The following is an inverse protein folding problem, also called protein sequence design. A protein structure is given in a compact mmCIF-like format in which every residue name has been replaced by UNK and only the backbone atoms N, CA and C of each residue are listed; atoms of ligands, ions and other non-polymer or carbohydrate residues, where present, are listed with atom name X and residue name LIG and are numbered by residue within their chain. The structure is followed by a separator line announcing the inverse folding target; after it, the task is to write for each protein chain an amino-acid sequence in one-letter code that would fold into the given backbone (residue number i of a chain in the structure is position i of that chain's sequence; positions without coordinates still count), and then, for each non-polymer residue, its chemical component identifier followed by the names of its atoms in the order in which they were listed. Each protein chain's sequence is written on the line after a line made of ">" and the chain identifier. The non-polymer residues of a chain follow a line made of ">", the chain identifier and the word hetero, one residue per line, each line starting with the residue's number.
data_IF_073104305116
#
_entry.id   IF_073104305116
#
_cell.length_a   1.000
_cell.length_b   1.000
_cell.length_c   1.000
_cell.angle_alpha   90.00
_cell.angle_beta   90.00
_cell.angle_gamma   90.00
#
_symmetry.space_group_name_H-M   'P 1'
#
loop_
_entity.id
_entity.type
_entity.pdbx_description
1 polymer ?
#
# COMPACT_ATOMS: atom_id res chain seq x y z
N UNK A 1 0.24 16.48 -3.13
CA UNK A 1 1.34 15.61 -3.02
C UNK A 1 2.23 15.53 -2.09
N UNK A 2 2.27 16.70 -0.97
CA UNK A 2 3.44 16.32 0.18
C UNK A 2 3.40 15.19 0.29
N UNK A 3 1.91 14.18 0.97
CA UNK A 3 2.08 13.24 1.47
C UNK A 3 2.34 11.98 0.74
N UNK A 4 2.46 12.32 -0.67
CA UNK A 4 2.90 10.86 -1.43
C UNK A 4 4.48 10.79 -1.12
N UNK A 5 5.40 11.84 -2.02
CA UNK A 5 6.63 12.52 -1.90
C UNK A 5 6.85 11.66 -0.39
N UNK A 6 6.55 11.98 0.48
CA UNK A 6 6.86 11.57 2.28
C UNK A 6 6.42 9.97 2.45
N UNK A 7 5.88 9.47 2.12
CA UNK A 7 5.61 8.03 2.18
C UNK A 7 6.63 7.19 1.65
N UNK A 8 7.09 7.89 0.16
CA UNK A 8 7.51 7.12 -0.84
C UNK A 8 9.11 7.28 -0.53
N UNK A 9 9.33 8.37 1.07
CA UNK A 9 10.59 7.94 1.27
C UNK A 9 11.01 6.83 2.19
N UNK A 10 9.85 6.08 2.64
CA UNK A 10 9.98 5.05 3.91
C UNK A 10 9.48 4.17 3.46
N UNK A 11 10.23 3.18 2.67
CA UNK A 11 10.05 1.79 2.00
C UNK A 11 9.69 1.08 3.55
N UNK A 12 9.81 1.16 4.13
CA UNK A 12 9.68 0.27 5.76
C UNK A 12 8.31 0.70 5.54
N UNK A 13 7.21 1.60 5.64
CA UNK A 13 5.72 1.70 5.65
C UNK A 13 5.19 0.85 4.56
N UNK A 14 5.72 -0.44 3.80
CA UNK A 14 5.51 -0.77 3.09
C UNK A 14 5.53 -2.27 3.45
N UNK A 15 7.00 -2.75 3.72
CA UNK A 15 7.27 -3.97 4.24
C UNK A 15 6.97 -4.41 5.25
N UNK A 16 6.78 -2.81 6.90
CA UNK A 16 5.83 -3.77 7.69
C UNK A 16 4.52 -2.97 7.85
N UNK A 17 3.88 -2.76 6.73
CA UNK A 17 2.21 -2.77 6.70
C UNK A 17 1.80 -4.25 7.36
N UNK A 18 1.13 -4.20 8.38
CA UNK A 18 0.22 -5.29 8.88
C UNK A 18 -0.94 -5.83 7.66
N UNK A 19 -0.81 -6.30 6.92
CA UNK A 19 -1.48 -6.78 5.73
C UNK A 19 -1.99 -8.11 6.01
N UNK A 20 -2.93 -8.40 6.44
CA UNK A 20 -4.17 -9.51 6.44
C UNK A 20 -3.20 -10.82 6.06
N UNK A 21 -2.76 -11.40 6.33
CA UNK A 21 -2.37 -12.95 5.60
C UNK A 21 -3.34 -13.84 4.74
N UNK A 22 -4.20 -13.07 3.91
CA UNK A 22 -5.06 -13.96 3.32
C UNK A 22 -4.63 -14.48 1.77
N UNK A 23 -4.32 -16.05 2.34
CA UNK A 23 -3.19 -16.74 1.32
C UNK A 23 -4.23 -17.02 -0.05
N UNK A 24 -5.35 -16.00 -0.16
CA UNK A 24 -6.63 -16.09 -1.20
C UNK A 24 -6.86 -14.72 -1.64
N UNK A 25 -6.20 -13.39 -1.35
CA UNK A 25 -6.35 -12.15 -1.43
C UNK A 25 -5.08 -11.79 -2.54
N UNK A 26 -4.50 -12.72 -3.47
CA UNK A 26 -3.71 -12.29 -4.40
C UNK A 26 -4.41 -11.30 -5.95
N UNK A 27 -5.73 -11.17 -5.48
CA UNK A 27 -6.51 -9.88 -6.83
C UNK A 27 -6.94 -9.33 -5.84
N UNK A 28 -5.93 -7.97 -6.30
CA UNK A 28 -6.59 -6.48 -5.61
C UNK A 28 -7.07 -6.28 -7.23
N UNK A 29 -7.78 -6.61 -7.36
CA UNK A 29 -8.57 -5.91 -8.83
C UNK A 29 -8.68 -4.09 -8.70
N UNK A 30 -7.66 -3.52 -9.26
CA UNK A 30 -7.51 -1.94 -9.24
C UNK A 30 -9.41 -1.79 -9.75
N UNK A 31 -9.80 -0.55 -9.09
CA UNK A 31 -11.29 -0.27 -10.47
C UNK A 31 -10.44 1.27 -11.45
N UNK A 32 -11.24 1.30 -12.32
CA UNK A 32 -10.58 2.53 -13.57
C UNK A 32 -10.15 3.14 -12.75
N UNK A 33 -11.11 3.86 -11.89
CA UNK A 33 -10.46 5.31 -11.04
C UNK A 33 -9.28 5.18 -10.36
N UNK A 34 -9.49 4.56 -9.96
CA UNK A 34 -7.66 3.74 -9.36
C UNK A 34 -6.36 3.85 -10.13
N UNK A 35 -6.54 2.52 -11.19
CA UNK A 35 -5.78 2.98 -12.07
C UNK A 35 -5.29 4.24 -12.53
N UNK A 36 -6.66 4.86 -13.13
CA UNK A 36 -6.09 6.65 -13.16
C UNK A 36 -5.53 6.86 -12.61
N UNK A 37 -5.92 7.05 -11.42
CA UNK A 37 -5.00 7.45 -10.27
C UNK A 37 -3.60 6.89 -10.18
N UNK A 38 -3.42 5.71 -10.02
CA UNK A 38 -2.02 4.91 -10.04
C UNK A 38 -1.14 5.86 -10.65
N UNK A 39 -1.66 5.37 -12.08
CA UNK A 39 -1.03 6.32 -13.28
C UNK A 39 -0.64 7.88 -13.25
N UNK A 40 -1.51 8.61 -12.89
CA UNK A 40 -1.65 10.21 -12.32
C UNK A 40 -0.46 10.25 -11.28
N UNK A 41 -0.14 9.73 -9.96
CA UNK A 41 0.55 9.84 -8.96
C UNK A 41 1.73 9.70 -9.36
N UNK A 42 2.33 8.46 -10.00
CA UNK A 42 3.18 7.83 -10.59
C UNK A 42 4.18 9.14 -11.72
N UNK A 43 3.27 9.43 -12.16
CA UNK A 43 3.62 10.55 -13.17
C UNK A 43 4.37 11.54 -12.61
N UNK A 44 3.70 11.97 -11.27
CA UNK A 44 3.14 13.60 -10.23
C UNK A 44 4.51 13.36 -9.28
N UNK A 45 4.88 12.01 -8.84
CA UNK A 45 5.42 11.86 -7.48
C UNK A 45 6.71 10.40 -8.67
N UNK A 46 7.30 10.94 -9.11
CA UNK A 46 8.49 9.77 -9.81
C UNK A 46 9.67 8.93 -8.50
N UNK A 47 10.00 9.34 -7.64
CA UNK A 47 9.72 8.88 -6.34
C UNK A 47 9.01 7.30 -5.90
N UNK A 48 7.75 7.74 -6.03
CA UNK A 48 6.85 6.88 -5.64
C UNK A 48 6.82 5.80 -6.53
N UNK A 49 6.99 5.64 -8.10
CA UNK A 49 7.39 5.02 -9.26
C UNK A 49 8.62 3.91 -9.05
N UNK A 50 9.77 4.94 -8.46
CA UNK A 50 11.15 4.18 -8.58
C UNK A 50 10.90 3.15 -7.35
N UNK A 51 9.81 3.55 -5.90
CA UNK A 51 9.72 2.81 -4.81
C UNK A 51 9.48 1.19 -4.89
N UNK A 52 8.21 1.47 -6.30
CA UNK A 52 7.41 0.07 -6.93
C UNK A 52 8.34 -0.28 -7.45
N UNK A 53 9.24 -0.07 -8.55
CA UNK A 53 10.04 -0.89 -9.11
C UNK A 53 11.15 -1.36 -8.30
N UNK A 54 11.90 -0.85 -7.18
CA UNK A 54 12.71 -1.37 -6.34
C UNK A 54 11.87 -2.43 -5.13
N UNK A 55 10.70 -2.37 -4.38
CA UNK A 55 10.23 -3.33 -3.83
C UNK A 55 9.46 -4.83 -4.77
N UNK A 56 9.20 -4.26 -6.06
CA UNK A 56 8.65 -5.52 -7.26
C UNK A 56 9.03 -6.05 -7.95
N UNK A 57 9.19 -7.09 -8.36
CA UNK A 57 8.26 -8.33 -7.08
C UNK A 57 9.19 -8.75 -6.30
N UNK A 58 9.87 -8.15 -6.31
CA UNK A 58 11.09 -9.18 -5.34
C UNK A 58 10.49 -9.24 -3.89
N UNK A 59 10.33 -8.26 -3.57
CA UNK A 59 10.24 -7.53 -1.91
C UNK A 59 8.54 -7.82 -1.66
N UNK A 60 7.73 -7.34 -2.40
CA UNK A 60 6.21 -7.13 -2.55
C UNK A 60 5.54 -7.32 -4.25
N UNK A 61 4.23 -8.00 -4.20
CA UNK A 61 3.69 -7.98 -5.22
C UNK A 61 3.26 -6.23 -5.98
N UNK A 62 3.01 -6.19 -7.00
CA UNK A 62 2.27 -4.30 -7.75
C UNK A 62 0.76 -4.26 -6.88
N UNK A 63 0.09 -5.41 -7.04
CA UNK A 63 -1.41 -5.37 -6.38
C UNK A 63 -1.46 -5.36 -4.79
N UNK A 64 -0.22 -5.77 -4.01
CA UNK A 64 0.19 -5.68 -2.70
C UNK A 64 0.99 -3.91 -2.20
N UNK A 65 1.40 -3.62 -3.21
CA UNK A 65 2.05 -2.35 -3.30
C UNK A 65 0.80 -1.37 -3.60
N UNK A 66 0.06 -1.11 -4.40
CA UNK A 66 -1.14 -0.10 -4.28
C UNK A 66 -2.38 -0.25 -3.40
N UNK A 67 -2.29 -1.67 -2.95
CA UNK A 67 -3.81 -2.06 -1.85
C UNK A 67 -2.85 -1.40 -0.89
N UNK A 68 -1.48 -1.21 -0.36
CA UNK A 68 -1.03 -0.45 1.22
C UNK A 68 -1.20 1.03 0.73
N UNK A 69 -0.85 1.76 -1.16
CA UNK A 69 -1.05 3.09 -1.15
C UNK A 69 -2.02 2.93 -1.16
N UNK A 70 -3.33 2.88 -1.16
CA UNK A 70 -5.06 3.59 -1.33
C UNK A 70 -5.47 3.18 0.34
N UNK A 71 -5.01 2.33 0.72
CA UNK A 71 -5.47 2.13 2.40
C UNK A 71 -4.15 3.64 3.48
N UNK A 72 -3.38 4.19 3.00
CA UNK A 72 -2.45 4.99 3.50
C UNK A 72 -3.39 6.76 2.72
N UNK A 73 -3.41 6.25 2.04
CA UNK A 73 -4.29 7.62 1.00
C UNK A 73 -5.79 7.93 1.66
N UNK A 74 -6.61 6.52 1.51
CA UNK A 74 -7.99 7.14 2.33
C UNK A 74 -8.28 7.64 2.83
N UNK A 75 -7.15 7.87 4.07
CA UNK A 75 -7.97 8.50 5.58
C UNK A 75 -7.79 10.51 5.25
N UNK A 76 -6.69 10.68 4.01
CA UNK A 76 -6.46 12.18 3.35
C UNK A 76 -6.75 12.00 2.21
N UNK A 77 -8.25 11.72 2.20
CA UNK A 77 -9.01 12.13 0.30
C UNK A 77 -10.20 13.01 0.97
N UNK A 78 -10.28 14.13 0.47
CA UNK A 78 -11.72 14.73 0.30
C UNK A 78 -12.68 13.48 0.74
N UNK A 79 -13.87 13.57 1.28
CA UNK A 79 -14.90 12.77 1.51
C UNK A 79 -15.52 12.27 -0.09
N UNK A 80 -15.30 13.08 -1.00
CA UNK A 80 -15.74 12.62 -2.28
C UNK A 80 -14.62 11.86 -2.97
N UNK A 81 -13.62 12.47 -2.87
CA UNK A 81 -12.43 11.44 -3.72
C UNK A 81 -12.45 10.11 -3.09
N UNK A 82 -12.66 10.03 -1.67
CA UNK A 82 -12.55 8.90 -0.67
C UNK A 82 -13.54 7.81 -1.46
N UNK A 83 -15.06 8.67 -1.68
CA UNK A 83 -16.19 7.61 -2.13
C UNK A 83 -15.82 7.17 -3.53
N UNK A 84 -15.31 7.88 -4.52
CA UNK A 84 -14.78 7.46 -5.57
C UNK A 84 -13.78 6.91 -5.89
N UNK A 85 -12.76 6.33 -5.07
CA UNK A 85 -11.38 5.56 -4.59
C UNK A 85 -11.55 4.60 -3.77
N UNK A 86 -12.89 4.42 -3.20
CA UNK A 86 -13.11 3.17 -2.29
C UNK A 86 -13.69 2.29 -2.80
N UNK A 87 -12.84 0.86 -3.18
CA UNK A 87 -13.55 -0.17 -3.45
C UNK A 87 -13.94 -1.06 -2.28
N UNK A 88 -14.74 -1.95 -2.18
CA UNK A 88 -15.25 -3.41 -1.31
C UNK A 88 -13.57 -3.21 -0.06
N UNK A 89 -13.09 -3.96 -1.08
CA UNK A 89 -11.74 -4.42 -0.34
C UNK A 89 -11.01 -2.90 0.12
N UNK A 90 -10.58 -1.93 -0.05
CA UNK A 90 -10.07 -0.68 0.57
C UNK A 90 -10.84 -0.32 2.16
N UNK A 91 -12.38 -0.42 1.89
CA UNK A 91 -13.02 -0.16 2.56
C UNK A 91 -12.88 -1.50 4.18
N UNK A 92 -13.13 -2.67 3.82
CA UNK A 92 -12.57 -3.39 4.56
C UNK A 92 -11.60 -4.03 5.39
N UNK A 93 -10.27 -3.36 4.82
CA UNK A 93 -9.03 -3.19 5.12
C UNK A 93 -8.93 -1.92 6.21
N UNK A 94 -9.65 -0.87 5.85
CA UNK A 94 -9.71 0.17 6.90
C UNK A 94 -10.41 0.00 8.24
N UNK A 95 -11.10 -0.86 7.68
CA UNK A 95 -12.18 -1.69 9.06
C UNK A 95 -11.40 -2.72 9.79
N UNK A 96 -10.61 -3.63 9.30
CA UNK A 96 -9.71 -4.43 9.71
C UNK A 96 -8.79 -3.72 10.60
N UNK A 97 -8.10 -2.30 9.94
CA UNK A 97 -6.84 -1.51 11.22
C UNK A 97 -7.35 -1.23 12.19
N UNK A 98 -8.48 -0.61 12.29
CA UNK A 98 -9.47 0.06 13.47
C UNK A 98 -9.74 -0.57 14.34
N UNK A 99 -10.09 -2.33 14.16
CA UNK A 99 -10.60 -3.01 14.78
C UNK A 99 -9.03 -4.23 15.69
N UNK A 100 -8.23 -4.39 15.03
CA UNK A 100 -6.58 -4.60 14.83
C UNK A 100 -6.18 -3.58 16.34
N UNK A 101 -5.94 -2.23 16.21
CA UNK A 101 -5.17 -1.64 16.90
C UNK A 101 -5.26 -1.77 18.24
N UNK A 102 -6.92 -2.25 18.71
CA UNK A 102 -6.55 -2.61 20.09
C UNK A 102 -6.49 -4.12 20.21
N UNK A 103 -5.87 -4.44 19.99
CA UNK A 103 -4.88 -6.26 20.23
C UNK A 103 -3.78 -6.16 19.94
N UNK A 104 -2.93 -6.51 20.43
CA UNK A 104 -1.57 -6.55 20.36
C UNK A 104 -0.81 -6.98 19.54
N UNK A 105 0.65 -6.76 18.76
CA UNK A 105 1.40 -7.74 17.91
C UNK A 105 0.83 -8.82 17.06
N UNK A 106 1.25 -8.31 15.59
CA UNK A 106 1.89 -9.13 14.64
C UNK A 106 3.29 -9.22 14.50
N UNK A 107 4.37 -9.48 15.30
CA UNK A 107 5.51 -10.06 14.53
C UNK A 107 5.34 -11.38 13.52
N UNK A 108 6.35 -10.81 12.65
CA UNK A 108 7.05 -12.17 11.82
C UNK A 108 6.22 -12.79 10.53
N UNK A 109 7.06 -11.76 9.29
CA UNK A 109 7.70 -12.71 8.59
C UNK A 109 8.59 -11.61 7.84
N UNK A 110 8.33 -10.31 7.16
CA UNK A 110 8.76 -9.61 6.73
C UNK A 110 10.19 -9.48 6.90
N UNK A 111 10.86 -9.47 7.56
CA UNK A 111 12.13 -8.81 8.26
C UNK A 111 12.80 -9.32 7.97
N UNK A 112 12.87 -10.39 7.02
CA UNK A 112 13.97 -11.45 6.15
C UNK A 112 14.08 -11.04 5.14
N UNK A 113 13.25 -10.77 4.17
CA UNK A 113 13.36 -9.84 2.84
C UNK A 113 13.96 -8.52 2.74
N UNK A 114 13.93 -7.48 3.88
CA UNK A 114 14.60 -6.05 3.81
C UNK A 114 15.72 -6.38 3.79
N UNK A 115 16.42 -6.98 4.17
CA UNK A 115 17.73 -7.72 3.95
C UNK A 115 18.75 -8.05 2.74
N UNK A 116 18.02 -8.68 1.95
CA UNK A 116 18.08 -9.18 1.03
C UNK A 116 18.04 -8.19 -0.11
N UNK A 117 17.00 -7.80 -0.23
CA UNK A 117 16.68 -6.17 -1.13
C UNK A 117 17.73 -5.12 -1.26
N UNK A 118 17.78 -4.71 -0.95
CA UNK A 118 18.95 -3.47 0.18
C UNK A 118 20.33 -3.57 -0.05
N UNK A 119 21.14 -5.25 -0.19
CA UNK A 119 22.47 -5.48 -0.25
C UNK A 119 22.85 -5.94 -1.71
N UNK A 120 22.87 -5.42 -2.78
CA UNK A 120 23.44 -5.78 -4.29
C UNK A 120 23.68 -4.59 -4.65
#
# INVERSE_FOLDING_TARGET
>A
MAFVRNIAMHPETWLDFPLVDDEDSDDFDMSDAQQEHALAVERLAPRLAALRIELCPGCLTEDCFWKIYFVLLHPRLSKHDAELLSTPQVRWFHASLTVNFFGFHIFSTCSLGYKQCFQN
#
